data_IF_994909014864
#
_entry.id   IF_994909014864
#
_cell.length_a   1.000
_cell.length_b   1.000
_cell.length_c   1.000
_cell.angle_alpha   90.00
_cell.angle_beta   90.00
_cell.angle_gamma   90.00
#
_symmetry.space_group_name_H-M   'P 1'
#
loop_
_entity.id
_entity.type
_entity.pdbx_description
1 polymer ?
#
# COMPACT_ATOMS: atom_id res chain seq x y z
N UNK A 1 -39.53 -29.31 23.76
CA UNK A 1 -38.18 -29.90 23.97
C UNK A 1 -37.93 -30.59 22.49
N UNK A 2 -36.59 -29.78 21.90
CA UNK A 2 -36.10 -30.14 20.61
C UNK A 2 -36.53 -29.90 19.10
N UNK A 3 -36.68 -28.21 19.04
CA UNK A 3 -36.20 -28.06 18.17
C UNK A 3 -34.75 -27.06 18.09
N UNK A 4 -33.98 -27.83 17.31
CA UNK A 4 -32.63 -27.20 17.21
C UNK A 4 -32.73 -27.42 15.24
N UNK A 5 -33.23 -26.04 14.66
CA UNK A 5 -33.22 -26.17 13.25
C UNK A 5 -32.08 -25.82 13.41
N UNK A 6 -30.96 -26.79 12.40
CA UNK A 6 -30.10 -26.88 11.51
C UNK A 6 -29.78 -25.56 10.79
N UNK A 7 -29.53 -24.43 11.27
CA UNK A 7 -29.11 -23.09 10.92
C UNK A 7 -27.87 -23.84 9.31
N UNK A 8 -28.67 -24.14 8.31
CA UNK A 8 -27.99 -24.69 7.35
C UNK A 8 -27.42 -23.27 6.59
N UNK A 9 -26.42 -23.63 6.68
CA UNK A 9 -25.46 -22.03 5.79
C UNK A 9 -25.47 -22.18 4.82
N UNK A 10 -26.10 -21.08 4.26
CA UNK A 10 -26.72 -20.93 2.92
C UNK A 10 -25.94 -20.01 2.44
N UNK A 11 -25.41 -20.93 1.46
CA UNK A 11 -24.09 -20.82 0.68
C UNK A 11 -24.42 -19.56 -0.56
N UNK A 12 -23.71 -19.00 -1.25
CA UNK A 12 -24.05 -17.83 -1.82
C UNK A 12 -24.43 -18.32 -3.30
N UNK A 13 -24.61 -19.41 -3.60
CA UNK A 13 -25.16 -20.17 -4.70
C UNK A 13 -26.63 -20.35 -4.27
N UNK A 14 -27.02 -20.57 -3.26
CA UNK A 14 -28.80 -20.91 -2.71
C UNK A 14 -29.24 -19.37 -2.78
N UNK A 15 -28.16 -18.89 -2.39
CA UNK A 15 -28.92 -17.20 -2.54
C UNK A 15 -28.79 -16.01 -3.55
N UNK A 16 -28.23 -16.29 -4.91
CA UNK A 16 -28.20 -16.53 -6.25
C UNK A 16 -29.43 -17.03 -7.11
N UNK A 17 -29.45 -18.21 -6.36
CA UNK A 17 -30.60 -19.43 -7.55
C UNK A 17 -32.10 -18.86 -7.03
N UNK A 18 -32.34 -18.20 -5.73
CA UNK A 18 -33.04 -17.34 -5.53
C UNK A 18 -33.69 -16.02 -6.08
N UNK A 19 -32.61 -15.29 -6.96
CA UNK A 19 -33.00 -13.83 -7.22
C UNK A 19 -33.36 -14.01 -8.88
N UNK A 20 -33.32 -15.40 -9.06
CA UNK A 20 -33.60 -15.58 -10.83
C UNK A 20 -32.49 -14.55 -11.74
N UNK A 21 -31.46 -14.68 -12.09
CA UNK A 21 -30.97 -13.51 -12.53
C UNK A 21 -30.26 -14.68 -13.67
N UNK A 22 -30.64 -14.60 -14.98
CA UNK A 22 -30.47 -15.84 -16.39
C UNK A 22 -28.86 -16.56 -16.56
N UNK A 23 -28.76 -17.35 -16.65
CA UNK A 23 -27.85 -18.41 -16.53
C UNK A 23 -26.35 -18.14 -17.06
N UNK A 24 -26.11 -16.90 -17.47
CA UNK A 24 -24.98 -16.03 -18.33
C UNK A 24 -24.41 -15.33 -17.22
N UNK A 25 -24.97 -14.69 -17.01
CA UNK A 25 -24.60 -13.98 -15.31
C UNK A 25 -24.09 -14.28 -14.33
N UNK A 26 -24.63 -14.99 -13.73
CA UNK A 26 -24.77 -16.23 -12.74
C UNK A 26 -23.96 -16.88 -12.89
N UNK A 27 -23.61 -17.16 -13.79
CA UNK A 27 -22.44 -17.86 -13.69
C UNK A 27 -20.83 -17.20 -14.07
N UNK A 28 -20.75 -16.66 -14.21
CA UNK A 28 -19.52 -15.35 -14.21
C UNK A 28 -19.74 -14.54 -12.82
N UNK A 29 -20.68 -14.66 -12.36
CA UNK A 29 -20.72 -13.56 -10.85
C UNK A 29 -20.41 -14.96 -10.41
N UNK A 30 -20.98 -16.35 -10.07
CA UNK A 30 -20.00 -17.41 -9.80
C UNK A 30 -18.54 -17.79 -9.52
N UNK A 31 -18.48 -17.55 -11.03
CA UNK A 31 -16.85 -17.82 -10.99
C UNK A 31 -16.15 -16.49 -10.52
N UNK A 32 -16.41 -15.21 -10.39
CA UNK A 32 -16.15 -14.27 -9.66
C UNK A 32 -16.12 -14.69 -8.31
N UNK A 33 -17.08 -14.95 -7.44
CA UNK A 33 -17.44 -14.87 -6.13
C UNK A 33 -16.34 -16.83 -5.61
N UNK A 34 -16.52 -17.62 -6.37
CA UNK A 34 -15.51 -18.63 -6.63
C UNK A 34 -14.12 -18.56 -6.67
N UNK A 35 -13.56 -17.39 -7.60
CA UNK A 35 -12.63 -17.33 -8.15
C UNK A 35 -11.99 -15.77 -6.16
N UNK A 36 -13.29 -15.42 -5.91
CA UNK A 36 -13.26 -14.66 -4.87
C UNK A 36 -12.90 -15.73 -3.43
N UNK A 37 -13.28 -16.47 -3.35
CA UNK A 37 -13.15 -17.70 -2.38
C UNK A 37 -11.98 -18.28 -2.67
N UNK A 38 -11.72 -18.48 -3.46
CA UNK A 38 -10.14 -19.11 -3.88
C UNK A 38 -9.50 -18.00 -3.51
N UNK A 39 -9.22 -16.97 -3.46
CA UNK A 39 -8.75 -16.13 -2.72
C UNK A 39 -8.79 -16.03 -0.92
N UNK A 40 -9.66 -16.65 -0.29
CA UNK A 40 -10.25 -17.15 0.71
C UNK A 40 -9.81 -18.41 1.30
N UNK A 41 -8.82 -19.28 0.54
CA UNK A 41 -8.81 -20.28 1.22
C UNK A 41 -7.82 -20.73 2.36
N UNK A 42 -7.11 -19.44 2.84
CA UNK A 42 -6.54 -19.21 3.88
C UNK A 42 -6.73 -18.07 4.52
N UNK A 43 -6.84 -17.89 6.05
CA UNK A 43 -7.10 -16.81 6.61
C UNK A 43 -6.22 -15.57 6.67
N UNK A 44 -6.25 -14.31 6.15
CA UNK A 44 -5.44 -13.52 5.67
C UNK A 44 -4.47 -13.91 6.65
N UNK A 45 -4.27 -14.08 8.17
CA UNK A 45 -3.24 -13.69 9.17
C UNK A 45 -2.56 -15.02 8.72
N UNK A 46 -3.06 -16.21 8.46
CA UNK A 46 -2.07 -17.34 8.25
C UNK A 46 -1.26 -16.86 6.91
N UNK A 47 -1.42 -16.38 5.75
CA UNK A 47 -0.93 -16.26 4.71
C UNK A 47 0.21 -14.84 4.89
N UNK A 48 -0.07 -14.20 5.98
CA UNK A 48 1.07 -13.19 6.33
C UNK A 48 1.98 -13.67 7.19
N UNK A 49 1.66 -14.72 8.25
CA UNK A 49 2.71 -15.67 9.21
C UNK A 49 3.52 -16.23 8.25
N UNK A 50 3.24 -17.47 7.27
CA UNK A 50 4.14 -17.88 6.28
C UNK A 50 4.64 -16.92 5.40
N UNK A 51 4.32 -15.79 4.98
CA UNK A 51 5.09 -14.74 4.62
C UNK A 51 6.41 -14.24 5.33
N UNK A 52 6.04 -13.89 6.38
CA UNK A 52 6.99 -13.38 7.26
C UNK A 52 7.98 -14.53 7.70
N UNK A 53 7.87 -15.85 8.11
CA UNK A 53 8.44 -17.23 7.94
C UNK A 53 9.27 -17.37 6.46
N UNK A 54 8.90 -17.43 5.35
CA UNK A 54 9.20 -17.71 4.45
C UNK A 54 10.47 -16.19 4.09
N UNK A 55 10.34 -15.32 4.38
CA UNK A 55 10.96 -14.16 3.97
C UNK A 55 12.19 -14.04 5.36
N UNK A 56 12.03 -14.93 6.73
CA UNK A 56 13.37 -14.94 7.40
C UNK A 56 13.88 -16.56 7.11
N UNK A 57 13.39 -17.20 6.38
CA UNK A 57 14.28 -18.31 6.03
C UNK A 57 15.10 -18.21 5.01
N UNK A 58 14.44 -17.40 4.06
CA UNK A 58 14.91 -16.60 2.89
C UNK A 58 16.43 -15.96 3.22
N UNK A 59 16.21 -15.11 4.32
CA UNK A 59 17.03 -14.41 4.36
C UNK A 59 18.45 -14.99 4.99
N UNK A 60 17.86 -16.18 6.17
CA UNK A 60 18.67 -16.95 6.80
C UNK A 60 19.61 -17.30 5.42
N UNK A 61 18.99 -18.73 4.55
CA UNK A 61 19.80 -18.98 3.66
C UNK A 61 20.64 -17.54 2.82
N UNK A 62 20.40 -16.81 2.61
CA UNK A 62 20.76 -15.90 1.44
C UNK A 62 22.02 -15.26 2.51
N UNK A 63 22.04 -15.44 3.68
CA UNK A 63 23.16 -14.96 4.56
C UNK A 63 24.40 -15.97 4.66
N UNK A 64 23.91 -17.52 4.58
CA UNK A 64 24.70 -18.66 4.86
C UNK A 64 25.46 -18.98 3.57
N UNK A 65 24.48 -18.37 1.77
CA UNK A 65 25.17 -18.13 0.70
C UNK A 65 26.25 -17.33 0.46
N UNK A 66 26.26 -16.07 1.38
CA UNK A 66 26.98 -14.96 1.12
C UNK A 66 28.15 -15.22 2.31
N UNK A 67 28.04 -16.41 3.78
CA UNK A 67 29.02 -16.60 4.51
C UNK A 67 29.80 -17.78 3.36
N UNK A 68 29.55 -18.27 2.53
CA UNK A 68 30.07 -19.66 1.98
C UNK A 68 30.79 -19.38 0.55
N UNK A 69 30.95 -17.85 0.58
CA UNK A 69 31.41 -17.26 -0.73
C UNK A 69 30.89 -17.59 -2.10
N UNK A 70 29.71 -18.48 -1.99
CA UNK A 70 29.46 -18.89 -3.82
C UNK A 70 29.23 -17.62 -4.39
N UNK A 71 28.28 -16.36 -3.94
CA UNK A 71 28.34 -15.25 -3.71
C UNK A 71 29.19 -14.58 -4.76
N UNK A 72 30.73 -14.59 -4.71
CA UNK A 72 31.32 -13.77 -5.17
C UNK A 72 31.67 -13.47 -6.21
N UNK A 73 31.07 -14.51 -7.65
CA UNK A 73 30.97 -14.67 -8.88
C UNK A 73 30.23 -14.06 -9.22
N UNK A 74 29.87 -12.76 -10.33
CA UNK A 74 28.62 -12.14 -10.31
C UNK A 74 28.01 -13.03 -11.05
N UNK A 75 28.42 -13.74 -12.14
CA UNK A 75 27.27 -14.53 -13.11
C UNK A 75 27.03 -15.78 -12.38
N UNK A 76 27.21 -16.09 -11.62
CA UNK A 76 26.99 -17.56 -10.92
C UNK A 76 25.96 -16.77 -9.88
N UNK A 77 25.43 -15.79 -9.56
CA UNK A 77 25.04 -15.32 -8.67
C UNK A 77 23.17 -15.17 -9.53
N UNK A 78 23.87 -14.20 -11.17
CA UNK A 78 22.60 -14.59 -11.89
C UNK A 78 21.74 -15.49 -12.13
N UNK A 79 22.71 -16.79 -12.77
CA UNK A 79 22.31 -18.07 -13.35
C UNK A 79 21.90 -18.57 -11.93
N UNK A 80 22.68 -18.93 -10.79
CA UNK A 80 21.73 -19.36 -9.58
C UNK A 80 20.26 -18.72 -9.57
N UNK A 81 19.92 -17.35 -9.48
CA UNK A 81 18.71 -16.33 -9.09
C UNK A 81 17.72 -17.04 -10.26
N UNK A 82 17.97 -17.48 -11.55
CA UNK A 82 17.38 -18.06 -12.27
C UNK A 82 17.03 -18.66 -12.32
N UNK A 83 17.81 -20.28 -11.81
CA UNK A 83 17.41 -21.43 -11.66
C UNK A 83 16.77 -21.35 -10.54
N UNK A 84 17.49 -20.64 -9.04
CA UNK A 84 16.28 -20.41 -7.74
C UNK A 84 14.79 -20.47 -8.33
N UNK A 85 14.52 -18.94 -9.36
CA UNK A 85 13.13 -18.64 -10.05
C UNK A 85 12.31 -19.93 -10.20
N UNK A 86 13.02 -20.23 -11.05
CA UNK A 86 12.44 -21.59 -12.11
C UNK A 86 11.97 -22.70 -11.38
N UNK A 87 12.72 -22.99 -10.33
CA UNK A 87 12.28 -24.17 -9.51
C UNK A 87 11.23 -23.74 -8.95
N UNK A 88 11.35 -22.78 -7.75
CA UNK A 88 10.04 -22.12 -7.20
C UNK A 88 8.76 -22.43 -7.97
N UNK A 89 8.58 -22.11 -9.17
CA UNK A 89 7.67 -21.78 -10.07
C UNK A 89 7.35 -23.66 -10.29
N UNK A 90 7.92 -24.11 -10.45
CA UNK A 90 7.71 -25.71 -10.66
C UNK A 90 7.14 -26.50 -9.24
N UNK A 91 8.03 -25.78 -8.13
CA UNK A 91 7.40 -26.16 -6.72
C UNK A 91 5.75 -25.68 -6.78
N UNK A 92 5.33 -24.46 -7.01
CA UNK A 92 4.04 -23.83 -6.99
C UNK A 92 3.18 -24.58 -7.26
N UNK A 93 3.64 -25.28 -8.75
CA UNK A 93 3.11 -25.74 -10.03
C UNK A 93 2.62 -27.39 -9.42
N UNK A 94 3.64 -28.26 -9.01
CA UNK A 94 3.70 -29.24 -8.13
C UNK A 94 2.53 -29.40 -6.80
N UNK A 95 2.65 -28.16 -6.39
CA UNK A 95 1.65 -27.99 -4.98
C UNK A 95 0.18 -27.80 -5.37
N UNK A 96 -0.30 -26.71 -6.50
CA UNK A 96 -1.73 -26.64 -7.07
C UNK A 96 -2.13 -28.30 -7.41
N UNK A 97 -1.91 -29.71 -7.49
CA UNK A 97 -2.08 -31.16 -7.55
C UNK A 97 -1.85 -31.24 -6.01
N UNK A 98 -2.07 -31.00 -5.17
CA UNK A 98 -1.69 -31.05 -3.62
C UNK A 98 -3.04 -30.93 -3.15
N UNK A 99 -3.72 -31.78 -2.06
CA UNK A 99 -4.90 -30.95 -1.19
C UNK A 99 -4.44 -29.94 -0.49
N UNK A 100 -5.42 -29.09 -0.29
CA UNK A 100 -4.73 -27.86 0.48
C UNK A 100 -4.27 -28.16 1.83
N UNK A 101 -5.11 -28.63 2.63
CA UNK A 101 -4.79 -29.43 3.94
C UNK A 101 -4.04 -30.38 4.51
N UNK A 102 -3.35 -30.53 3.45
CA UNK A 102 -2.32 -31.34 3.52
C UNK A 102 -0.69 -30.86 4.04
N UNK A 103 -0.04 -31.19 5.01
CA UNK A 103 1.55 -30.57 5.47
C UNK A 103 1.98 -30.47 4.44
N UNK A 104 1.74 -31.41 3.22
CA UNK A 104 2.96 -31.28 1.70
C UNK A 104 2.77 -30.26 0.99
N UNK A 105 1.10 -29.68 1.30
CA UNK A 105 1.28 -28.27 0.36
C UNK A 105 1.36 -27.37 0.73
N UNK A 106 1.37 -27.12 2.26
CA UNK A 106 2.24 -26.26 2.84
C UNK A 106 3.53 -25.58 3.21
N UNK A 107 4.34 -27.35 2.94
CA UNK A 107 6.13 -27.03 2.65
C UNK A 107 5.82 -26.65 1.11
N UNK A 108 5.84 -27.32 0.80
CA UNK A 108 5.86 -27.33 -0.83
C UNK A 108 5.86 -25.52 -1.32
N UNK A 109 4.61 -25.20 -0.99
CA UNK A 109 4.30 -23.71 -0.86
C UNK A 109 5.28 -22.41 -0.51
N UNK A 110 5.54 -22.70 0.95
CA UNK A 110 6.49 -22.53 2.01
C UNK A 110 8.06 -22.16 0.75
N UNK A 111 8.63 -23.77 0.72
CA UNK A 111 10.15 -23.60 -0.44
C UNK A 111 9.56 -23.07 -1.42
N UNK A 112 8.75 -23.20 -2.26
CA UNK A 112 8.54 -22.18 -3.45
C UNK A 112 8.74 -20.87 -2.83
N UNK A 113 7.71 -20.31 -2.33
CA UNK A 113 8.18 -19.30 -2.37
C UNK A 113 9.65 -18.77 -1.81
N UNK A 114 10.02 -19.20 -1.07
CA UNK A 114 11.52 -19.16 -0.47
C UNK A 114 12.72 -19.12 -1.93
N UNK A 115 12.25 -20.17 -2.61
CA UNK A 115 13.29 -20.26 -3.69
C UNK A 115 13.11 -19.40 -4.68
N UNK A 116 11.48 -18.84 -5.22
CA UNK A 116 11.28 -17.65 -5.97
C UNK A 116 11.79 -16.37 -5.23
N UNK A 117 11.80 -15.96 -3.69
CA UNK A 117 12.18 -14.47 -3.40
C UNK A 117 13.84 -14.35 -3.46
N UNK A 118 14.29 -15.82 -2.99
CA UNK A 118 15.93 -15.71 -2.93
C UNK A 118 16.44 -15.36 -4.46
N UNK A 119 16.14 -16.62 -5.12
CA UNK A 119 15.92 -16.21 -6.61
C UNK A 119 15.99 -15.42 -7.34
N UNK A 120 14.91 -14.29 -7.15
CA UNK A 120 14.93 -12.72 -7.68
C UNK A 120 15.56 -11.76 -6.96
N UNK A 121 16.12 -12.21 -5.74
CA UNK A 121 17.44 -11.52 -5.15
C UNK A 121 18.50 -11.45 -5.42
N UNK A 122 18.61 -12.68 -5.72
CA UNK A 122 20.41 -13.08 -6.35
C UNK A 122 20.48 -12.52 -7.94
N UNK A 123 19.40 -12.80 -9.05
CA UNK A 123 18.95 -12.44 -9.87
C UNK A 123 18.97 -10.42 -10.14
N UNK A 124 18.48 -10.06 -9.47
CA UNK A 124 18.57 -8.38 -9.01
C UNK A 124 20.21 -8.41 -8.69
N UNK A 125 20.52 -8.63 -7.90
CA UNK A 125 22.19 -8.52 -7.12
C UNK A 125 23.04 -8.47 -8.21
N UNK A 126 23.16 -10.66 -9.40
CA UNK A 126 23.86 -9.92 -10.23
C UNK A 126 23.79 -9.43 -11.72
N UNK A 127 22.68 -9.15 -11.90
CA UNK A 127 21.73 -7.80 -13.08
C UNK A 127 22.58 -6.77 -12.45
N UNK A 128 22.72 -6.00 -11.16
CA UNK A 128 23.08 -5.13 -10.83
C UNK A 128 24.53 -4.73 -11.62
N UNK A 129 25.55 -5.89 -11.16
CA UNK A 129 26.93 -5.80 -11.48
C UNK A 129 27.49 -5.74 -13.08
N UNK A 130 26.87 -7.23 -13.98
CA UNK A 130 27.00 -7.53 -14.84
C UNK A 130 26.16 -6.33 -16.42
N UNK A 131 25.44 -5.52 -16.28
CA UNK A 131 25.37 -4.82 -17.10
C UNK A 131 25.51 -3.72 -17.14
N UNK A 132 25.95 -3.09 -18.42
CA UNK A 132 26.63 -2.18 -19.02
C UNK A 132 25.79 -0.58 -18.94
N UNK A 133 25.06 -1.05 -18.43
CA UNK A 133 24.62 0.54 -17.76
C UNK A 133 24.24 0.70 -16.52
N UNK A 134 23.98 2.17 -15.97
CA UNK A 134 24.26 2.47 -14.54
C UNK A 134 23.70 1.63 -13.57
N UNK A 135 23.79 1.41 -12.36
CA UNK A 135 23.18 0.35 -11.51
C UNK A 135 21.91 -0.09 -11.23
N UNK A 136 21.56 1.40 -10.65
CA UNK A 136 19.91 1.55 -10.51
C UNK A 136 19.43 1.08 -11.69
N UNK A 137 19.59 1.78 -12.90
CA UNK A 137 18.63 1.09 -14.29
C UNK A 137 18.87 -0.27 -14.70
N UNK A 138 20.29 -0.67 -14.12
CA UNK A 138 20.40 -2.51 -14.49
C UNK A 138 19.52 -3.31 -12.97
N UNK A 139 19.04 -2.13 -11.99
CA UNK A 139 18.52 -3.17 -10.87
C UNK A 139 17.09 -3.12 -11.28
N UNK A 140 16.28 -1.75 -12.06
CA UNK A 140 14.57 -1.51 -12.39
C UNK A 140 14.61 -2.75 -13.37
N UNK A 141 15.43 -2.71 -14.47
CA UNK A 141 15.39 -3.79 -15.82
C UNK A 141 15.31 -4.98 -15.04
N UNK A 142 16.13 -5.40 -14.25
CA UNK A 142 16.53 -7.21 -14.10
C UNK A 142 15.05 -7.05 -13.35
N UNK A 143 14.57 -6.20 -12.02
CA UNK A 143 12.98 -6.44 -11.24
C UNK A 143 12.03 -6.29 -11.78
N UNK A 144 11.89 -5.58 -13.11
CA UNK A 144 10.84 -5.30 -14.29
C UNK A 144 10.57 -6.71 -14.96
N UNK A 145 11.89 -7.22 -15.66
CA UNK A 145 11.80 -8.38 -16.22
C UNK A 145 11.15 -9.80 -15.30
N UNK A 146 11.68 -9.81 -14.30
CA UNK A 146 11.29 -10.74 -13.25
C UNK A 146 9.94 -10.96 -13.01
N UNK A 147 9.88 -9.54 -12.50
CA UNK A 147 8.20 -9.33 -12.30
C UNK A 147 6.89 -9.64 -13.27
N UNK A 148 7.63 -9.58 -14.34
CA UNK A 148 6.94 -9.12 -15.75
C UNK A 148 6.93 -10.69 -16.11
N UNK A 149 7.66 -11.45 -15.84
CA UNK A 149 7.50 -13.24 -15.93
C UNK A 149 6.74 -13.67 -15.21
N UNK A 150 7.35 -13.55 -13.80
CA UNK A 150 7.02 -14.36 -12.47
C UNK A 150 5.42 -14.13 -12.34
N UNK A 151 4.68 -12.57 -12.62
CA UNK A 151 3.25 -12.19 -11.67
C UNK A 151 2.46 -13.37 -13.12
N UNK A 152 2.74 -13.58 -14.18
CA UNK A 152 1.57 -13.82 -15.29
C UNK A 152 1.71 -15.78 -14.81
N UNK A 153 2.88 -16.16 -14.57
CA UNK A 153 3.09 -17.74 -14.34
C UNK A 153 2.59 -18.02 -12.60
N UNK A 154 3.31 -17.17 -11.83
CA UNK A 154 2.82 -17.38 -10.09
C UNK A 154 1.95 -16.42 -9.39
N UNK A 155 0.52 -17.22 -9.60
CA UNK A 155 -0.67 -16.71 -8.74
C UNK A 155 -0.58 -16.85 -7.39
N UNK A 156 0.69 -16.29 -6.87
CA UNK A 156 0.35 -16.33 -5.53
C UNK A 156 0.59 -14.62 -4.76
N UNK A 157 -0.18 -14.56 -4.31
CA UNK A 157 -0.80 -13.05 -3.64
C UNK A 157 0.27 -12.40 -3.14
N UNK A 158 1.09 -13.11 -2.13
CA UNK A 158 1.95 -12.47 -1.62
C UNK A 158 3.25 -12.09 -2.44
N UNK A 159 3.90 -13.42 -3.12
CA UNK A 159 4.96 -12.82 -4.18
C UNK A 159 4.43 -11.75 -5.39
N UNK A 160 3.03 -11.32 -5.68
CA UNK A 160 2.62 -10.37 -6.18
C UNK A 160 2.83 -9.09 -5.82
N UNK A 161 3.00 -9.22 -5.02
CA UNK A 161 2.54 -7.48 -4.03
C UNK A 161 4.04 -7.64 -3.54
N UNK A 162 5.35 -8.07 -2.82
CA UNK A 162 7.12 -8.13 -3.08
C UNK A 162 6.83 -7.84 -4.64
N UNK A 163 6.97 -8.62 -5.11
CA UNK A 163 7.56 -8.58 -6.55
C UNK A 163 6.97 -6.87 -7.08
N UNK A 164 5.65 -6.19 -7.20
CA UNK A 164 5.32 -5.33 -7.71
C UNK A 164 5.91 -4.45 -7.14
N UNK A 165 6.02 -4.09 -5.13
CA UNK A 165 6.72 -3.24 -4.76
C UNK A 165 8.42 -3.13 -4.50
N UNK A 166 8.95 -4.07 -5.02
CA UNK A 166 10.14 -4.24 -5.27
C UNK A 166 10.11 -3.28 -6.62
N UNK A 167 9.71 -3.74 -7.48
CA UNK A 167 10.11 -3.23 -8.95
C UNK A 167 9.53 -1.27 -9.28
N UNK A 168 8.46 -1.52 -7.98
CA UNK A 168 8.21 0.37 -8.10
C UNK A 168 9.70 1.20 -6.65
N UNK A 169 9.91 0.24 -6.08
CA UNK A 169 11.09 0.64 -5.05
C UNK A 169 12.31 1.03 -6.14
N UNK A 170 12.66 0.02 -6.94
CA UNK A 170 14.12 0.01 -8.17
C UNK A 170 13.74 1.01 -8.87
N UNK A 171 12.47 1.41 -9.32
CA UNK A 171 11.69 2.53 -10.57
C UNK A 171 12.02 3.81 -9.73
N UNK A 172 11.67 3.98 -8.33
CA UNK A 172 11.88 5.19 -7.70
C UNK A 172 13.41 4.95 -7.42
N UNK A 173 14.30 4.92 -7.04
CA UNK A 173 15.47 4.88 -7.17
C UNK A 173 16.37 4.80 -8.18
N UNK A 174 15.46 4.42 -9.77
CA UNK A 174 16.68 4.89 -11.29
C UNK A 174 16.14 6.30 -11.13
N UNK A 175 14.62 6.95 -10.91
CA UNK A 175 14.50 8.49 -11.22
C UNK A 175 15.50 9.83 -11.25
N UNK A 176 16.03 9.13 -10.08
CA UNK A 176 17.44 10.70 -10.10
C UNK A 176 18.33 10.52 -11.26
N UNK A 177 18.63 9.43 -11.52
CA UNK A 177 19.87 9.50 -12.39
C UNK A 177 19.20 9.47 -14.08
N UNK A 178 17.67 9.16 -14.24
CA UNK A 178 17.20 9.39 -15.49
C UNK A 178 16.83 10.78 -16.07
N UNK A 179 16.39 11.59 -14.40
CA UNK A 179 15.81 12.86 -14.70
C UNK A 179 16.55 13.88 -15.05
N UNK A 180 15.98 15.33 -15.52
CA UNK A 180 16.95 16.03 -16.13
C UNK A 180 17.93 17.03 -14.79
N UNK A 181 18.59 17.31 -14.82
CA UNK A 181 19.96 17.56 -13.96
C UNK A 181 18.50 19.14 -13.58
N UNK A 182 18.33 19.02 -11.75
CA UNK A 182 18.24 20.32 -11.11
C UNK A 182 16.51 19.99 -10.96
N UNK A 183 15.81 19.04 -11.50
CA UNK A 183 14.47 18.68 -11.13
C UNK A 183 14.26 17.58 -10.66
N UNK A 184 15.55 16.90 -10.48
CA UNK A 184 15.71 15.12 -9.94
C UNK A 184 14.50 15.21 -8.96
N UNK A 185 14.74 15.81 -7.56
CA UNK A 185 14.00 15.68 -6.53
C UNK A 185 12.94 16.42 -6.70
N UNK A 186 12.21 17.36 -7.15
CA UNK A 186 10.77 17.99 -7.56
C UNK A 186 10.14 16.46 -8.42
N UNK A 187 10.53 16.09 -9.37
CA UNK A 187 10.11 15.58 -10.46
C UNK A 187 9.93 13.49 -9.65
N UNK A 188 11.04 13.21 -8.90
CA UNK A 188 10.74 11.80 -7.96
C UNK A 188 9.62 11.97 -6.81
N UNK A 189 9.79 13.55 -5.87
CA UNK A 189 8.41 13.45 -5.10
C UNK A 189 7.07 13.48 -5.74
N UNK A 190 6.95 13.96 -6.86
CA UNK A 190 5.40 14.19 -7.75
C UNK A 190 5.28 12.84 -8.36
N UNK A 191 6.12 12.18 -8.59
CA UNK A 191 5.81 11.24 -8.85
C UNK A 191 5.59 9.88 -7.56
N UNK A 192 6.42 10.06 -6.73
CA UNK A 192 5.41 9.05 -5.62
C UNK A 192 4.20 9.35 -5.42
N UNK A 193 3.94 10.72 -5.19
CA UNK A 193 2.71 11.19 -4.98
C UNK A 193 1.61 11.06 -5.67
N UNK A 194 1.65 10.47 -6.80
CA UNK A 194 1.23 10.55 -8.27
C UNK A 194 0.73 8.82 -7.81
N UNK A 195 1.70 7.74 -7.24
CA UNK A 195 1.37 6.12 -7.06
C UNK A 195 0.04 6.66 -6.14
N UNK A 196 -0.02 7.43 -5.84
CA UNK A 196 -1.41 7.40 -3.96
C UNK A 196 -2.69 7.32 -4.91
N UNK A 197 -2.95 8.61 -5.90
CA UNK A 197 -4.14 8.07 -7.06
C UNK A 197 -4.09 7.32 -8.09
N UNK A 198 -3.24 6.48 -8.66
CA UNK A 198 -3.48 5.69 -9.02
C UNK A 198 -3.62 3.93 -8.31
N UNK A 199 -2.78 4.27 -7.45
CA UNK A 199 -3.08 2.93 -6.50
C UNK A 199 -4.65 2.77 -6.06
N UNK A 200 -4.62 4.07 -5.51
CA UNK A 200 -6.46 3.98 -5.22
C UNK A 200 -7.63 3.65 -6.12
N UNK A 201 -7.03 4.41 -6.96
CA UNK A 201 -7.98 3.72 -8.66
C UNK A 201 -7.87 2.77 -8.89
N UNK A 202 -6.65 1.87 -9.21
CA UNK A 202 -6.27 0.26 -9.13
C UNK A 202 -6.94 -0.30 -8.33
N UNK A 203 -6.78 0.41 -7.26
CA UNK A 203 -8.04 -1.14 -6.06
C UNK A 203 -9.36 -0.70 -6.24
N UNK A 204 -9.82 0.55 -6.12
CA UNK A 204 -11.49 0.39 -5.74
C UNK A 204 -12.39 0.05 -7.33
N UNK A 205 -11.17 0.55 -8.79
CA UNK A 205 -12.45 0.35 -9.47
C UNK A 205 -12.88 -0.86 -10.00
N UNK A 206 -14.42 -0.94 -9.88
CA UNK A 206 -14.79 -2.76 -10.16
C UNK A 206 -14.76 -3.02 -11.51
N UNK A 207 -13.81 -2.49 -12.36
CA UNK A 207 -13.54 -3.02 -13.92
C UNK A 207 -11.90 -3.13 -14.16
N UNK A 208 -11.62 -2.91 -12.71
CA UNK A 208 -9.90 -3.97 -12.14
C UNK A 208 -10.25 -5.39 -12.95
N UNK A 209 -9.33 -5.89 -13.06
CA UNK A 209 -9.05 -7.70 -12.64
C UNK A 209 -8.83 -7.90 -11.60
N UNK A 210 -9.07 -9.05 -10.63
CA UNK A 210 -8.33 -9.00 -9.24
C UNK A 210 -7.25 -8.93 -9.26
N UNK A 211 -6.99 -9.56 -10.49
CA UNK A 211 -5.20 -9.92 -10.40
C UNK A 211 -4.57 -8.08 -10.41
N UNK A 212 -4.85 -7.54 -10.31
CA UNK A 212 -3.88 -5.78 -10.15
C UNK A 212 -4.31 -5.50 -8.48
N UNK A 213 -4.99 -6.05 -8.07
CA UNK A 213 -5.14 -5.55 -6.16
C UNK A 213 -3.79 -5.68 -5.84
N UNK A 214 -2.77 -6.87 -6.04
CA UNK A 214 -1.42 -6.78 -5.50
C UNK A 214 -0.96 -5.53 -5.72
N UNK A 215 -0.65 -5.09 -6.87
CA UNK A 215 0.04 -4.16 -7.69
C UNK A 215 -0.37 -2.63 -6.97
N UNK A 216 -1.62 -2.50 -6.80
CA UNK A 216 -2.70 -1.51 -6.49
C UNK A 216 -1.77 -1.14 -5.00
N UNK A 217 -1.80 -2.12 -4.20
CA UNK A 217 -1.48 -2.27 -2.77
C UNK A 217 0.04 -2.14 -2.92
N UNK A 218 0.86 -2.57 -3.67
CA UNK A 218 2.34 -2.45 -4.11
C UNK A 218 2.52 -0.59 -4.19
N UNK A 219 1.47 0.43 -4.62
CA UNK A 219 1.89 1.36 -5.59
C UNK A 219 1.54 2.18 -3.92
N UNK A 220 0.85 1.35 -2.71
CA UNK A 220 0.12 2.52 -1.69
C UNK A 220 1.32 2.33 -0.65
N UNK A 221 1.95 1.26 -0.65
CA UNK A 221 2.95 0.36 -0.41
C UNK A 221 4.52 1.36 0.01
N UNK A 222 4.68 1.54 -1.44
CA UNK A 222 6.02 2.28 -2.02
C UNK A 222 5.71 3.82 -1.78
N UNK A 223 4.05 4.44 -2.53
CA UNK A 223 4.12 5.55 -1.93
C UNK A 223 4.14 6.29 -0.29
N UNK A 224 3.55 5.09 0.94
CA UNK A 224 3.57 5.53 2.20
C UNK A 224 4.68 5.64 2.72
N UNK A 225 5.76 4.34 2.30
CA UNK A 225 7.17 4.40 2.71
C UNK A 225 7.88 5.62 2.79
N UNK A 226 7.93 6.09 1.24
CA UNK A 226 9.11 7.32 0.43
C UNK A 226 7.95 8.50 1.49
N UNK A 227 6.75 8.70 1.40
CA UNK A 227 6.34 9.59 2.22
C UNK A 227 6.79 9.94 3.84
N UNK A 228 6.90 8.80 4.22
CA UNK A 228 7.24 8.47 5.83
C UNK A 228 9.18 8.91 5.47
N UNK A 229 9.81 8.07 4.87
CA UNK A 229 10.82 8.56 4.74
C UNK A 229 11.21 9.93 4.43
N UNK A 230 10.40 10.70 3.49
CA UNK A 230 10.96 12.17 3.46
C UNK A 230 10.52 12.84 4.80
N UNK A 231 9.63 12.85 5.03
CA UNK A 231 9.38 13.11 6.70
C UNK A 231 9.93 12.73 8.05
N UNK A 232 11.32 12.02 7.72
CA UNK A 232 12.10 11.30 8.64
C UNK A 232 13.25 12.85 8.29
N UNK A 233 13.50 12.75 6.94
CA UNK A 233 15.28 12.78 6.27
C UNK A 233 14.93 14.54 6.73
N UNK A 234 13.88 15.26 6.08
CA UNK A 234 13.66 16.57 6.04
C UNK A 234 12.94 17.22 6.82
N UNK A 235 12.37 16.62 8.47
CA UNK A 235 11.34 16.77 9.20
C UNK A 235 9.96 17.44 8.75
N UNK A 236 9.59 18.70 8.96
CA UNK A 236 8.76 19.47 8.11
C UNK A 236 8.64 19.80 7.12
N UNK A 237 9.75 20.26 6.39
CA UNK A 237 10.08 21.24 5.55
C UNK A 237 10.69 20.48 3.84
N UNK A 238 10.08 19.46 3.55
CA UNK A 238 10.50 19.18 2.40
C UNK A 238 9.15 18.50 1.50
N UNK A 239 8.40 17.68 1.96
CA UNK A 239 6.97 17.11 1.28
C UNK A 239 5.89 18.05 2.35
N UNK A 240 6.12 18.44 3.88
CA UNK A 240 5.54 19.54 4.31
C UNK A 240 5.87 20.67 4.56
N UNK A 241 4.81 22.03 5.06
CA UNK A 241 5.05 23.08 4.59
C UNK A 241 6.79 23.48 5.06
N UNK A 242 7.45 24.44 4.72
CA UNK A 242 9.10 24.91 4.56
C UNK A 242 9.22 25.00 6.17
N UNK A 243 9.76 25.09 6.73
CA UNK A 243 10.55 24.85 7.96
C UNK A 243 9.87 26.48 7.96
N UNK A 244 9.33 27.40 9.57
CA UNK A 244 8.45 28.00 10.23
C UNK A 244 9.87 29.12 10.31
N UNK A 245 11.02 28.20 10.30
CA UNK A 245 12.19 29.08 10.78
C UNK A 245 13.07 30.20 9.38
N UNK A 246 12.77 29.33 8.61
CA UNK A 246 13.22 29.96 7.19
C UNK A 246 12.54 30.90 6.50
N UNK A 247 11.11 31.20 7.11
CA UNK A 247 9.94 31.69 7.11
C UNK A 247 10.53 33.33 7.90
N UNK A 248 11.16 33.08 8.74
CA UNK A 248 11.63 34.34 9.83
C UNK A 248 12.83 34.59 9.33
N UNK A 249 13.88 33.96 8.85
CA UNK A 249 15.58 34.46 8.57
C UNK A 249 15.60 34.84 7.12
N UNK A 250 14.69 35.32 6.61
CA UNK A 250 14.70 35.93 5.15
C UNK A 250 15.47 35.06 4.20
N UNK A 251 15.78 33.85 4.41
CA UNK A 251 16.44 32.85 3.38
C UNK A 251 15.57 32.66 2.24
N UNK A 252 16.50 32.72 0.99
CA UNK A 252 15.85 32.63 0.02
C UNK A 252 14.85 31.38 -0.47
N UNK A 253 13.84 31.36 -0.16
CA UNK A 253 13.03 30.35 -0.87
C UNK A 253 13.38 29.56 -2.34
N UNK A 254 13.83 28.40 -2.08
CA UNK A 254 14.11 27.69 -2.68
C UNK A 254 12.45 27.38 -3.97
N UNK A 255 11.98 28.34 -4.77
CA UNK A 255 10.83 28.51 -5.05
C UNK A 255 10.14 26.69 -5.66
N UNK A 256 11.40 25.98 -6.05
CA UNK A 256 10.99 24.48 -6.73
C UNK A 256 10.30 24.00 -5.21
N UNK A 257 11.16 23.38 -4.17
CA UNK A 257 10.23 22.79 -3.04
C UNK A 257 9.40 23.51 -2.50
N UNK A 258 8.97 24.17 -2.40
CA UNK A 258 7.89 25.29 -2.16
C UNK A 258 6.38 24.81 -3.21
N UNK A 259 6.40 25.25 -4.53
CA UNK A 259 5.52 24.64 -4.90
C UNK A 259 5.73 22.36 -5.07
N UNK A 260 6.96 21.67 -4.94
CA UNK A 260 6.38 20.52 -5.04
C UNK A 260 5.83 20.15 -3.77
N UNK A 261 5.46 20.73 -2.56
CA UNK A 261 5.22 20.65 -1.60
C UNK A 261 3.84 20.76 -1.86
N UNK A 262 3.29 21.97 -2.23
CA UNK A 262 1.96 22.69 -2.69
C UNK A 262 1.29 21.46 -3.61
N UNK A 263 1.92 21.00 -4.28
CA UNK A 263 1.61 20.25 -5.60
C UNK A 263 0.88 18.38 -4.73
N UNK A 264 2.22 18.12 -4.27
CA UNK A 264 2.53 16.90 -3.42
C UNK A 264 0.98 16.76 -2.70
N UNK A 265 1.08 18.00 -1.73
CA UNK A 265 -0.22 17.89 -0.58
C UNK A 265 -1.22 18.04 -1.17
N UNK A 266 -1.53 18.96 -2.56
CA UNK A 266 -2.82 18.95 -3.03
C UNK A 266 -3.42 17.67 -3.95
N UNK A 267 -2.11 16.82 -4.54
CA UNK A 267 -2.48 15.27 -5.05
C UNK A 267 -3.18 14.65 -3.88
N UNK A 268 -2.77 14.56 -2.84
CA UNK A 268 -3.13 13.65 -1.77
C UNK A 268 -4.70 14.17 -1.05
N UNK A 269 -4.39 15.57 -1.35
CA UNK A 269 -6.16 15.93 -0.57
C UNK A 269 -6.77 16.03 -1.78
N UNK A 270 -6.92 16.05 -3.01
CA UNK A 270 -7.56 16.06 -4.29
C UNK A 270 -8.21 14.24 -4.31
N UNK A 271 -7.14 13.19 -3.80
CA UNK A 271 -7.52 12.00 -3.89
C UNK A 271 -8.10 11.67 -2.62
N UNK A 272 -7.76 12.21 -1.60
CA UNK A 272 -9.23 11.84 -0.16
C UNK A 272 -10.27 12.44 -0.63
N UNK A 273 -10.73 13.49 -0.71
CA UNK A 273 -11.97 14.29 -1.21
C UNK A 273 -12.28 13.79 -2.42
N UNK A 274 -11.95 13.17 -3.34
CA UNK A 274 -12.57 11.77 -4.16
C UNK A 274 -13.34 10.92 -3.77
N UNK A 275 -12.21 10.21 -2.57
CA UNK A 275 -12.74 8.50 -2.10
C UNK A 275 -13.60 9.65 -1.28
N UNK A 276 -14.06 10.40 -0.35
CA UNK A 276 -15.34 10.58 0.23
C UNK A 276 -16.21 11.09 -0.40
N UNK A 277 -16.44 11.57 -1.59
CA UNK A 277 -17.63 11.78 -2.97
C UNK A 277 -17.74 10.43 -3.16
N UNK A 278 -16.83 9.43 -3.62
CA UNK A 278 -17.13 8.49 -4.54
C UNK A 278 -17.88 7.55 -2.98
N UNK A 279 -17.29 7.19 -2.05
CA UNK A 279 -17.56 6.40 -0.95
C UNK A 279 -18.94 7.04 -0.31
N UNK A 280 -19.49 7.93 -0.56
CA UNK A 280 -20.77 8.52 0.11
C UNK A 280 -22.08 8.34 -1.00
N UNK A 281 -21.52 7.61 -2.39
CA UNK A 281 -22.55 7.87 -3.41
C UNK A 281 -22.26 8.02 -4.77
N UNK A 282 -21.59 9.32 -4.78
CA UNK A 282 -20.80 9.93 -5.87
C UNK A 282 -21.27 11.25 -6.17
N UNK A 283 -21.19 11.87 -6.86
CA UNK A 283 -21.33 13.91 -7.11
C UNK A 283 -22.26 14.19 -5.96
N UNK A 284 -23.22 13.72 -5.88
CA UNK A 284 -24.69 14.01 -5.81
C UNK A 284 -24.69 14.30 -4.23
N UNK A 285 -23.68 14.20 -3.36
CA UNK A 285 -23.69 13.11 -2.43
C UNK A 285 -22.95 14.94 -1.52
N UNK A 286 -21.84 15.66 -1.98
CA UNK A 286 -21.97 16.68 -2.11
C UNK A 286 -22.99 17.96 -1.41
N UNK A 287 -23.82 17.62 -1.82
CA UNK A 287 -25.32 18.74 -1.03
C UNK A 287 -25.07 18.32 0.44
N UNK A 288 -24.96 17.02 1.16
CA UNK A 288 -24.68 16.73 2.33
C UNK A 288 -23.34 17.43 3.07
N UNK A 289 -24.26 18.03 3.89
CA UNK A 289 -23.53 19.15 5.05
C UNK A 289 -21.68 18.32 5.82
N UNK A 290 -22.39 16.96 6.11
CA UNK A 290 -21.46 16.15 6.24
C UNK A 290 -20.22 15.83 5.62
N UNK A 291 -20.45 15.61 4.18
CA UNK A 291 -19.46 15.62 3.53
C UNK A 291 -18.37 16.44 2.70
N UNK A 292 -19.78 18.12 3.23
CA UNK A 292 -18.87 19.59 2.77
C UNK A 292 -17.60 19.65 3.77
N UNK A 293 -18.14 19.60 5.08
CA UNK A 293 -17.13 19.44 6.37
C UNK A 293 -16.45 18.87 6.68
N UNK A 294 -16.34 17.63 5.71
CA UNK A 294 -15.33 16.77 5.69
C UNK A 294 -14.12 17.43 4.33
N UNK A 295 -14.61 17.55 3.45
CA UNK A 295 -13.75 18.14 2.38
C UNK A 295 -12.89 19.46 3.23
N UNK A 296 -13.85 20.14 3.85
CA UNK A 296 -13.36 21.35 4.22
C UNK A 296 -12.23 21.41 5.32
N UNK A 297 -12.41 19.73 5.84
CA UNK A 297 -10.77 19.71 6.84
C UNK A 297 -9.91 18.86 5.95
N UNK A 298 -10.40 18.67 5.34
CA UNK A 298 -9.05 18.18 4.21
C UNK A 298 -8.21 19.37 3.52
N UNK A 299 -8.99 20.14 3.06
CA UNK A 299 -8.79 21.53 2.76
C UNK A 299 -7.87 22.09 3.86
N UNK A 300 -8.37 22.12 4.82
CA UNK A 300 -7.44 22.64 6.11
C UNK A 300 -5.69 22.01 6.64
N UNK A 301 -6.45 20.59 6.73
CA UNK A 301 -5.34 20.23 6.80
C UNK A 301 -4.23 19.86 5.25
N UNK A 302 -4.44 19.67 4.42
CA UNK A 302 -3.60 19.77 3.11
C UNK A 302 -2.63 21.40 3.60
N UNK A 303 -3.71 22.64 4.00
CA UNK A 303 -2.59 23.60 4.03
C UNK A 303 -1.80 23.22 5.09
N UNK A 304 -1.51 22.65 6.28
CA UNK A 304 -0.77 22.69 7.25
C UNK A 304 0.15 21.79 6.59
N UNK A 305 0.09 21.43 5.38
CA UNK A 305 1.57 20.36 4.62
C UNK A 305 1.80 19.31 5.36
N UNK A 306 0.38 18.16 5.82
CA UNK A 306 1.08 16.87 6.17
C UNK A 306 0.56 16.06 5.46
N UNK A 307 1.51 15.81 4.45
CA UNK A 307 1.01 14.80 3.40
C UNK A 307 1.28 13.19 3.55
N UNK A 308 1.70 13.20 4.58
CA UNK A 308 2.02 12.00 5.08
C UNK A 308 0.86 11.40 5.87
N UNK A 309 0.58 12.16 6.77
CA UNK A 309 -0.99 11.94 7.12
C UNK A 309 -2.22 12.23 6.25
N UNK A 310 -2.28 12.82 5.17
CA UNK A 310 -2.87 12.58 4.49
C UNK A 310 -3.12 11.14 3.36
N UNK A 311 -1.82 10.81 2.93
CA UNK A 311 -1.51 8.96 2.95
C UNK A 311 -2.31 8.10 3.67
N UNK A 312 -2.18 8.47 5.15
CA UNK A 312 -2.54 7.76 6.27
C UNK A 312 -4.26 7.94 5.80
N UNK A 313 -4.72 8.68 5.68
CA UNK A 313 -6.11 9.08 5.49
C UNK A 313 -7.14 8.41 4.69
N UNK A 314 -6.15 8.72 3.47
CA UNK A 314 -6.28 7.60 2.23
C UNK A 314 -6.67 6.20 2.02
N UNK A 315 -5.63 5.84 3.16
CA UNK A 315 -5.82 4.34 3.23
C UNK A 315 -7.04 3.72 3.92
N UNK A 316 -6.61 4.34 5.47
CA UNK A 316 -7.98 4.21 6.12
C UNK A 316 -9.45 4.35 5.06
N UNK A 317 -9.59 5.12 4.75
CA UNK A 317 -10.61 5.51 3.74
C UNK A 317 -10.64 4.01 2.58
N UNK A 318 -9.40 3.63 2.24
CA UNK A 318 -9.70 2.89 0.99
C UNK A 318 -10.16 1.41 2.15
N UNK A 319 -9.48 1.48 2.91
CA UNK A 319 -9.84 0.29 4.04
C UNK A 319 -11.14 0.22 4.56
N UNK A 320 -11.74 1.29 4.74
CA UNK A 320 -13.22 1.23 5.34
C UNK A 320 -14.17 0.79 4.65
N UNK A 321 -13.83 1.60 2.38
CA UNK A 321 -14.56 1.73 1.58
C UNK A 321 -14.49 0.03 1.23
N UNK A 322 -13.16 -0.74 1.03
CA UNK A 322 -12.84 -2.04 0.76
C UNK A 322 -14.03 -2.95 1.97
N UNK A 323 -14.33 -2.38 2.77
CA UNK A 323 -14.40 -3.44 3.96
C UNK A 323 -13.22 -4.39 4.88
N UNK A 324 -11.93 -4.02 4.50
CA UNK A 324 -10.73 -4.68 4.72
C UNK A 324 -10.27 -4.15 5.73
N UNK A 325 -10.79 -4.86 6.57
CA UNK A 325 -10.03 -4.50 8.40
C UNK A 325 -8.40 -4.41 8.38
N UNK A 326 -8.05 -5.48 7.84
CA UNK A 326 -6.28 -5.32 7.29
C UNK A 326 -5.67 -3.92 7.15
N UNK A 327 -6.04 -3.42 5.62
CA UNK A 327 -5.90 -2.42 5.47
C UNK A 327 -6.36 -0.75 6.41
N UNK A 328 -7.73 -0.85 6.98
CA UNK A 328 -8.20 0.21 8.20
C UNK A 328 -7.03 0.10 9.03
N UNK A 329 -6.32 -1.59 9.39
CA UNK A 329 -5.31 -1.06 10.91
C UNK A 329 -4.19 -0.93 10.30
N UNK A 330 -3.75 -0.97 8.99
CA UNK A 330 -2.33 -0.55 8.29
C UNK A 330 -2.01 0.65 8.52
N UNK A 331 -3.76 1.59 8.09
CA UNK A 331 -3.53 2.89 7.30
C UNK A 331 -4.21 3.64 9.23
N UNK A 332 -4.54 2.84 10.26
CA UNK A 332 -4.48 3.53 11.73
C UNK A 332 -3.27 3.57 12.38
N UNK A 333 -2.52 2.79 11.91
CA UNK A 333 -1.22 2.27 12.43
C UNK A 333 -0.23 3.11 12.08
N UNK A 334 -0.13 3.56 10.94
CA UNK A 334 0.35 4.13 9.92
C UNK A 334 0.57 5.48 9.93
N UNK A 335 -0.72 6.20 10.19
CA UNK A 335 -1.26 7.14 10.80
C UNK A 335 -0.89 7.86 12.31
N UNK A 336 -0.86 6.74 12.88
CA UNK A 336 0.06 6.52 14.36
C UNK A 336 1.52 7.09 14.49
N UNK A 337 2.21 6.29 13.63
CA UNK A 337 3.52 6.70 13.35
C UNK A 337 3.91 7.91 12.80
N UNK A 338 2.99 8.49 11.75
CA UNK A 338 3.29 9.67 11.17
C UNK A 338 2.57 10.62 11.95
N UNK A 339 2.29 10.69 12.80
CA UNK A 339 1.65 11.89 13.68
C UNK A 339 2.97 11.82 15.37
N UNK A 340 3.31 10.46 14.96
CA UNK A 340 4.71 10.71 16.31
C UNK A 340 5.42 11.42 16.05
N UNK A 341 6.00 11.14 14.27
CA UNK A 341 7.10 11.59 14.11
C UNK A 341 6.84 13.11 13.47
N UNK A 342 5.60 13.40 13.25
CA UNK A 342 5.37 14.72 13.15
C UNK A 342 5.57 15.69 14.46
N UNK A 343 5.07 15.16 15.35
CA UNK A 343 5.23 16.06 16.90
C UNK A 343 6.48 15.95 17.08
N UNK A 344 7.48 15.37 16.97
CA UNK A 344 8.83 15.06 17.37
C UNK A 344 9.85 15.98 16.56
N UNK A 345 9.36 15.50 15.49
CA UNK A 345 10.65 16.76 14.07
C UNK A 345 9.95 18.16 14.43
N UNK A 346 9.46 18.55 15.17
CA UNK A 346 8.30 20.09 15.73
C UNK A 346 10.57 20.86 16.86
N UNK A 347 10.66 21.27 15.78
CA UNK A 347 11.96 22.19 16.93
C UNK A 347 12.00 22.90 18.05
N UNK A 348 10.50 23.22 17.94
CA UNK A 348 10.02 23.86 19.37
C UNK A 348 10.56 22.98 20.58
N UNK A 349 11.36 23.41 21.13
CA UNK A 349 11.66 23.31 22.57
C UNK A 349 10.56 22.59 23.25
N UNK A 350 10.78 21.57 24.03
CA UNK A 350 10.20 20.33 24.67
C UNK A 350 8.67 21.22 25.08
N UNK A 351 8.57 22.31 25.81
CA UNK A 351 7.47 23.10 26.63
C UNK A 351 6.65 23.66 25.31
N UNK A 352 6.80 23.92 24.23
CA UNK A 352 6.32 24.76 23.22
C UNK A 352 6.05 23.58 21.86
N UNK A 353 6.12 22.45 22.11
CA UNK A 353 6.01 21.18 21.54
C UNK A 353 4.79 20.90 22.14
N UNK A 354 5.06 20.61 23.30
CA UNK A 354 3.50 20.48 24.35
C UNK A 354 2.41 21.43 24.37
N UNK A 355 2.78 22.34 24.14
CA UNK A 355 1.61 23.76 23.85
C UNK A 355 0.82 23.45 22.62
N UNK A 356 1.47 23.26 21.52
CA UNK A 356 1.28 23.34 20.73
C UNK A 356 0.57 22.08 20.20
N UNK A 357 0.83 20.85 21.01
CA UNK A 357 -0.38 19.39 21.20
C UNK A 357 -1.51 19.40 21.76
N UNK A 358 -1.20 20.53 22.78
CA UNK A 358 -2.81 20.66 23.68
C UNK A 358 -3.71 21.50 23.03
N UNK A 359 -2.86 22.63 22.40
CA UNK A 359 -3.68 23.48 21.28
C UNK A 359 -4.38 22.79 20.18
N UNK A 360 -3.51 21.74 19.61
CA UNK A 360 -4.24 20.47 18.55
C UNK A 360 -5.22 20.16 18.67
N UNK A 361 -4.72 19.02 20.27
CA UNK A 361 -5.90 18.22 21.22
C UNK A 361 -6.89 19.04 21.48
N UNK A 362 -7.15 20.40 21.80
CA UNK A 362 -8.08 20.86 22.48
C UNK A 362 -9.23 21.51 21.45
N UNK A 363 -8.67 21.57 20.05
CA UNK A 363 -8.97 21.72 18.50
C UNK A 363 -9.67 20.73 18.26
N UNK A 364 -9.03 19.44 18.66
CA UNK A 364 -9.21 18.07 18.20
C UNK A 364 -10.90 17.59 18.78
N UNK A 365 -10.26 17.89 20.28
CA UNK A 365 -11.60 17.66 21.46
C UNK A 365 -12.79 18.13 20.40
N UNK A 366 -12.60 20.03 20.54
CA UNK A 366 -14.13 20.63 19.84
C UNK A 366 -14.11 20.19 19.00
N UNK A 367 -13.67 20.01 17.58
CA UNK A 367 -14.36 19.57 16.76
C UNK A 367 -15.02 18.16 17.16
N UNK A 368 -14.27 17.30 18.06
CA UNK A 368 -15.26 16.13 18.40
C UNK A 368 -16.52 16.26 18.74
N UNK A 369 -16.22 17.53 19.83
CA UNK A 369 -17.77 17.51 20.62
C UNK A 369 -18.92 18.04 19.71
N UNK A 370 -18.27 19.01 18.79
CA UNK A 370 -19.10 19.46 17.81
C UNK A 370 -19.87 18.67 16.70
N UNK A 371 -19.17 17.35 16.04
CA UNK A 371 -19.12 16.39 15.94
C UNK A 371 -20.23 15.30 16.41
N UNK A 372 -20.19 14.82 17.70
CA UNK A 372 -20.44 14.17 18.44
C UNK A 372 -22.05 14.97 18.70
N UNK A 373 -21.88 15.91 19.51
CA UNK A 373 -23.24 17.06 19.30
C UNK A 373 -24.08 16.58 17.76
N UNK A 374 -23.66 17.02 17.06
CA UNK A 374 -24.61 16.17 15.82
C UNK A 374 -24.70 15.02 15.03
N UNK A 375 -24.45 14.18 15.62
CA UNK A 375 -24.67 12.51 15.58
C UNK A 375 -25.54 12.53 16.11
N UNK A 376 -25.64 13.37 17.84
CA UNK A 376 -26.79 12.93 18.66
C UNK A 376 -28.01 13.43 18.36
N UNK A 377 -28.03 14.38 17.45
CA UNK A 377 -29.22 15.02 17.27
C UNK A 377 -29.44 14.80 15.98
N UNK A 378 -29.36 13.63 15.26
CA UNK A 378 -29.90 12.70 14.44
C UNK A 378 -30.59 11.41 14.92
N UNK A 379 -30.40 11.42 16.14
CA UNK A 379 -30.95 10.37 16.58
C UNK A 379 -32.64 10.87 17.07
N UNK A 380 -32.52 11.97 17.30
CA UNK A 380 -33.95 12.53 17.87
C UNK A 380 -34.65 13.49 16.90
N UNK A 381 -34.19 13.92 15.51
CA UNK A 381 -35.00 13.89 14.22
C UNK A 381 -35.94 12.39 13.65
N UNK A 382 -34.93 11.27 14.16
CA UNK A 382 -35.85 10.04 13.66
C UNK A 382 -37.06 9.53 14.70
N UNK A 383 -36.95 9.97 16.12
CA UNK A 383 -38.23 9.89 17.17
C UNK A 383 -39.05 10.75 16.96
N UNK A 384 -39.83 11.12 15.81
CA UNK A 384 -41.06 11.99 15.76
C UNK A 384 -41.80 11.33 14.90
#
# INVERSE_FOLDING_TARGET
MDDVQKSRFITIADALENTGIEDGDAAKALDLASRENSYSTFPIYLRILIGIGALIVAGLLLLALMMAEVLEIEFTRLLLGGVLIASGVLLYQGSENRPVDSYQYSVLLQLSFVGALMGKILFISGAYEILPWDETVNSFMASLVVTLVTYWIYDLYLDRILSSSTTIWTFIYMLPDVLPAGYEDMLTRVAVYLMVPAGTYLFLNPTSHPRYKPLAMAFLIAASWHCLQFMIDSGFGSSNWPELRDLWIGIAWNLTDLWASIICTSINALTLAYLIIWGGGGWDTIVNKKVKLAIGIIIALSMFGLASCLVALVIVAIGFLANDRLILGAGVGYLSITLFIATHSLEAGLMATGLILIVMASVLLGCYLKTAEWFRCVESEISV
#
